data_IF_062165353508
#
_entry.id   IF_062165353508
#
_cell.length_a   1.000
_cell.length_b   1.000
_cell.length_c   1.000
_cell.angle_alpha   90.00
_cell.angle_beta   90.00
_cell.angle_gamma   90.00
#
_symmetry.space_group_name_H-M   'P 1'
#
loop_
_entity.id
_entity.type
_entity.pdbx_description
1 polymer ?
#
# COMPACT_ATOMS: atom_id res chain seq x y z
N UNK A 1 -14.07 -22.60 -9.49
CA UNK A 1 -13.75 -21.78 -9.87
C UNK A 1 -12.95 -21.45 -10.96
N UNK A 2 -12.02 -22.33 -11.78
CA UNK A 2 -11.65 -22.05 -13.02
C UNK A 2 -13.09 -22.34 -13.59
N UNK A 3 -13.42 -23.11 -13.77
CA UNK A 3 -15.20 -23.48 -14.41
C UNK A 3 -16.31 -22.40 -14.31
N UNK A 4 -15.95 -21.23 -13.07
CA UNK A 4 -16.63 -20.21 -12.97
C UNK A 4 -15.72 -18.76 -13.99
N UNK A 5 -14.63 -19.32 -14.71
CA UNK A 5 -13.69 -17.95 -15.28
C UNK A 5 -12.93 -17.49 -14.15
N UNK A 6 -13.03 -17.57 -13.21
CA UNK A 6 -12.30 -16.77 -12.61
C UNK A 6 -10.43 -17.27 -12.64
N UNK A 7 -9.65 -16.38 -12.80
CA UNK A 7 -8.60 -16.41 -12.27
C UNK A 7 -7.78 -16.60 -10.98
N UNK A 8 -7.08 -17.43 -10.40
CA UNK A 8 -6.47 -17.44 -9.49
C UNK A 8 -4.92 -16.58 -8.88
N UNK A 9 -4.89 -16.04 -8.10
CA UNK A 9 -3.78 -14.97 -7.66
C UNK A 9 -3.33 -15.07 -6.24
N UNK A 10 -3.09 -16.42 -5.71
CA UNK A 10 -2.05 -16.89 -4.79
C UNK A 10 -3.91 -17.66 -3.88
N UNK A 11 -4.10 -16.80 -3.01
CA UNK A 11 -5.55 -17.65 -2.57
C UNK A 11 -6.67 -16.44 -2.93
N UNK A 12 -6.18 -15.91 -3.05
CA UNK A 12 -7.12 -14.83 -4.35
C UNK A 12 -7.94 -15.13 -5.47
N UNK A 13 -9.12 -14.99 -5.74
CA UNK A 13 -9.69 -14.77 -6.89
C UNK A 13 -10.09 -13.81 -7.53
N UNK A 14 -10.11 -13.69 -9.15
CA UNK A 14 -10.68 -12.57 -9.76
C UNK A 14 -11.15 -12.76 -11.12
N UNK A 15 -12.37 -11.88 -11.62
CA UNK A 15 -12.79 -11.94 -12.84
C UNK A 15 -12.25 -11.06 -13.44
N UNK A 16 -11.80 -11.30 -15.15
CA UNK A 16 -10.99 -10.89 -15.42
C UNK A 16 -12.22 -10.37 -16.99
N UNK A 17 -13.13 -11.19 -17.56
CA UNK A 17 -14.07 -10.31 -17.64
C UNK A 17 -15.03 -9.18 -17.60
N UNK A 18 -15.31 -8.97 -16.63
CA UNK A 18 -15.63 -7.79 -15.94
C UNK A 18 -14.76 -6.19 -14.89
N UNK A 19 -13.64 -6.00 -15.71
CA UNK A 19 -13.48 -5.02 -15.49
C UNK A 19 -13.88 -3.90 -14.73
N UNK A 20 -13.47 -3.24 -13.60
CA UNK A 20 -14.24 -1.42 -13.98
C UNK A 20 -12.90 -0.78 -14.21
N UNK A 21 -13.24 -0.04 -15.59
CA UNK A 21 -12.26 0.79 -15.26
C UNK A 21 -12.07 2.49 -14.88
N UNK A 22 -11.49 2.89 -14.20
CA UNK A 22 -11.07 4.26 -13.86
C UNK A 22 -9.99 4.81 -15.40
N UNK A 23 -10.54 5.58 -15.90
CA UNK A 23 -9.80 6.09 -16.77
C UNK A 23 -8.91 7.65 -16.58
N UNK A 24 -9.36 7.72 -15.33
CA UNK A 24 -8.15 9.51 -15.47
C UNK A 24 -6.97 8.91 -15.00
N UNK A 25 -6.74 7.56 -14.01
CA UNK A 25 -5.56 6.92 -13.99
C UNK A 25 -4.99 6.28 -14.78
N UNK A 26 -5.85 5.25 -15.97
CA UNK A 26 -5.63 4.08 -16.65
C UNK A 26 -5.57 3.05 -16.12
N UNK A 27 -6.17 2.80 -14.84
CA UNK A 27 -6.74 1.49 -14.58
C UNK A 27 -7.94 1.02 -14.38
N UNK A 28 -7.31 -0.32 -14.30
CA UNK A 28 -8.57 -1.03 -14.53
C UNK A 28 -8.78 -2.20 -12.30
N UNK A 29 -9.86 -2.32 -12.58
CA UNK A 29 -10.06 -3.00 -11.05
C UNK A 29 -10.68 -3.92 -11.37
N UNK A 30 -10.13 -5.32 -11.28
CA UNK A 30 -10.80 -6.65 -11.44
C UNK A 30 -11.75 -7.02 -10.06
N UNK A 31 -12.63 -7.47 -10.36
CA UNK A 31 -13.62 -7.65 -8.71
C UNK A 31 -13.38 -9.23 -8.38
N UNK A 32 -13.26 -9.57 -7.83
CA UNK A 32 -12.96 -11.11 -6.91
C UNK A 32 -13.49 -11.53 -5.59
N UNK A 33 -13.01 -12.51 -5.45
CA UNK A 33 -13.07 -13.35 -4.18
C UNK A 33 -11.90 -13.81 -3.19
N UNK A 34 -11.87 -13.49 -1.93
CA UNK A 34 -11.22 -14.33 -0.99
C UNK A 34 -11.72 -15.23 -0.81
N UNK A 35 -11.41 -16.79 -0.78
CA UNK A 35 -12.16 -17.68 -0.62
C UNK A 35 -11.59 -19.13 0.73
N UNK A 36 -11.75 -19.48 1.57
CA UNK A 36 -11.26 -20.23 2.74
C UNK A 36 -11.74 -21.24 2.99
N UNK A 37 -11.46 -22.55 3.04
CA UNK A 37 -12.41 -23.28 3.73
C UNK A 37 -11.80 -24.10 4.99
N UNK A 38 -12.69 -24.38 6.12
CA UNK A 38 -12.04 -24.31 7.61
C UNK A 38 -13.48 -25.02 8.00
N UNK A 39 -12.71 -25.84 9.28
CA UNK A 39 -14.02 -26.26 9.69
C UNK A 39 -14.26 -25.29 11.46
N UNK A 40 -15.67 -25.06 11.61
CA UNK A 40 -15.65 -24.23 12.77
C UNK A 40 -16.92 -24.96 13.75
N UNK A 41 -17.42 -23.98 14.55
CA UNK A 41 -18.23 -24.54 15.06
C UNK A 41 -19.96 -24.90 14.54
N UNK A 42 -20.21 -26.22 14.16
CA UNK A 42 -21.69 -25.88 13.13
C UNK A 42 -21.22 -26.34 11.87
N UNK A 43 -19.93 -27.34 11.21
CA UNK A 43 -19.75 -27.63 10.64
C UNK A 43 -18.32 -27.23 9.67
N UNK A 44 -18.51 -27.88 8.31
CA UNK A 44 -17.59 -26.96 7.36
C UNK A 44 -18.08 -25.55 7.04
N UNK A 45 -17.58 -24.67 7.00
CA UNK A 45 -17.76 -22.99 6.77
C UNK A 45 -16.82 -22.87 5.74
N UNK A 46 -17.67 -22.20 4.50
CA UNK A 46 -17.06 -21.14 3.62
C UNK A 46 -16.90 -19.91 3.47
N UNK A 47 -15.55 -19.38 4.12
CA UNK A 47 -15.38 -18.14 4.27
C UNK A 47 -15.37 -17.48 3.11
N UNK A 48 -15.99 -17.02 2.88
CA UNK A 48 -16.00 -16.04 1.87
C UNK A 48 -15.92 -14.38 1.44
N UNK A 49 -14.72 -13.06 1.39
CA UNK A 49 -14.62 -12.12 1.21
C UNK A 49 -14.47 -10.83 -0.61
N UNK A 50 -15.26 -10.52 -0.78
CA UNK A 50 -15.11 -9.46 -1.50
C UNK A 50 -13.66 -8.98 -1.46
N UNK A 51 -12.61 -9.03 -2.91
CA UNK A 51 -11.38 -8.44 -3.10
C UNK A 51 -11.14 -7.61 -4.25
N UNK A 52 -11.03 -7.03 -4.63
CA UNK A 52 -10.00 -6.40 -5.77
C UNK A 52 -8.51 -6.14 -6.37
N UNK A 53 -8.52 -6.59 -7.72
CA UNK A 53 -7.21 -6.28 -7.66
C UNK A 53 -7.27 -5.02 -8.59
N UNK A 54 -6.21 -4.50 -8.99
CA UNK A 54 -5.91 -3.09 -9.58
C UNK A 54 -4.56 -3.61 -10.49
N UNK A 55 -5.07 -3.22 -11.65
CA UNK A 55 -4.23 -3.07 -12.95
C UNK A 55 -3.96 -1.97 -13.06
N UNK A 56 -2.18 -1.40 -14.20
CA UNK A 56 -2.73 -0.48 -14.98
C UNK A 56 -3.11 -1.42 -16.15
N UNK A 57 -3.55 -0.11 -17.04
CA UNK A 57 -3.81 -0.10 -18.41
C UNK A 57 -2.35 -0.11 -19.48
N UNK A 58 -1.67 0.58 -18.70
CA UNK A 58 -0.15 0.76 -19.42
C UNK A 58 0.47 -0.43 -19.43
N UNK A 59 0.95 -0.69 -20.70
CA UNK A 59 1.79 -1.77 -20.60
C UNK A 59 3.34 -1.66 -20.00
N UNK A 60 3.92 -2.31 -19.72
CA UNK A 60 5.47 -1.97 -19.13
C UNK A 60 6.41 -1.41 -20.40
N UNK A 61 6.23 -1.44 -21.60
CA UNK A 61 6.66 -1.24 -22.92
C UNK A 61 6.28 0.34 -22.39
N UNK A 62 5.07 0.95 -22.48
CA UNK A 62 4.51 2.46 -22.54
C UNK A 62 5.26 2.99 -21.48
N UNK A 63 5.43 2.12 -20.30
CA UNK A 63 6.51 2.56 -19.01
C UNK A 63 7.83 3.34 -19.33
N UNK A 64 8.23 2.45 -19.72
CA UNK A 64 9.48 2.74 -20.18
C UNK A 64 9.75 3.39 -21.54
N UNK A 65 9.06 3.82 -22.55
CA UNK A 65 9.05 4.99 -23.31
C UNK A 65 9.20 6.31 -22.58
N UNK A 66 7.61 6.01 -21.50
CA UNK A 66 7.26 7.82 -21.04
C UNK A 66 8.94 7.57 -19.78
N UNK A 67 9.45 6.71 -19.79
CA UNK A 67 10.59 7.05 -18.66
C UNK A 67 12.15 7.70 -19.49
N UNK A 68 11.81 7.41 -20.83
CA UNK A 68 12.87 7.08 -22.04
C UNK A 68 12.78 8.49 -22.37
N UNK A 69 11.56 9.68 -22.61
CA UNK A 69 10.88 10.12 -22.72
C UNK A 69 11.53 12.01 -21.71
N UNK A 70 11.46 11.39 -20.74
CA UNK A 70 11.56 11.89 -19.78
C UNK A 70 13.45 12.31 -18.84
N UNK A 71 13.74 11.13 -19.10
CA UNK A 71 15.40 11.06 -19.11
C UNK A 71 15.91 10.37 -19.69
N UNK A 72 16.34 10.82 -21.51
CA UNK A 72 17.20 9.89 -22.21
C UNK A 72 18.56 9.53 -21.76
N UNK A 73 19.49 10.50 -21.23
CA UNK A 73 20.61 9.72 -20.67
C UNK A 73 20.69 9.43 -19.33
N UNK A 74 20.08 9.18 -18.75
CA UNK A 74 19.54 8.38 -17.27
C UNK A 74 18.79 7.29 -17.37
N UNK A 75 18.37 6.97 -18.65
CA UNK A 75 16.99 5.94 -19.11
C UNK A 75 16.87 4.55 -18.25
N UNK A 76 18.34 3.60 -18.56
CA UNK A 76 18.34 2.46 -17.43
C UNK A 76 18.32 2.36 -16.43
N UNK A 77 19.08 3.28 -15.85
CA UNK A 77 18.99 3.77 -14.62
C UNK A 77 17.61 3.87 -13.49
N UNK A 78 17.18 4.85 -14.73
CA UNK A 78 15.55 5.09 -14.00
C UNK A 78 14.58 4.44 -14.15
N UNK A 79 14.54 3.49 -15.12
CA UNK A 79 13.90 2.11 -15.43
C UNK A 79 13.68 1.17 -14.82
N UNK A 80 15.84 0.71 -14.31
CA UNK A 80 15.75 -0.24 -13.05
C UNK A 80 15.25 0.28 -11.76
N UNK A 81 15.19 1.68 -11.48
CA UNK A 81 14.97 1.95 -10.17
C UNK A 81 13.18 1.67 -10.45
N UNK A 82 12.45 1.98 -10.85
CA UNK A 82 10.89 2.25 -11.19
C UNK A 82 10.72 0.54 -11.24
N UNK A 83 10.96 -0.20 -11.97
CA UNK A 83 10.68 -1.59 -12.36
C UNK A 83 11.28 -2.66 -11.75
N UNK A 84 12.18 -2.43 -11.14
CA UNK A 84 12.95 -4.00 -10.55
C UNK A 84 11.47 -3.81 -9.08
N UNK A 85 11.71 -5.14 -8.88
CA UNK A 85 10.70 -5.66 -7.37
C UNK A 85 9.29 -5.47 -7.73
N UNK A 86 8.88 -4.87 -8.99
CA UNK A 86 7.46 -4.87 -9.42
C UNK A 86 7.08 -6.50 -9.52
N UNK A 87 5.69 -6.41 -9.26
CA UNK A 87 4.82 -7.37 -10.18
C UNK A 87 4.06 -7.49 -11.35
N UNK A 88 4.53 -7.59 -12.78
CA UNK A 88 3.54 -7.39 -13.59
C UNK A 88 2.81 -8.71 -13.84
N UNK A 89 1.70 -8.31 -14.82
CA UNK A 89 0.82 -9.50 -14.94
C UNK A 89 0.68 -10.02 -16.69
N UNK A 90 0.88 -11.24 -17.08
CA UNK A 90 0.63 -11.45 -18.49
C UNK A 90 -0.75 -11.28 -19.03
N UNK A 91 -1.81 -10.91 -19.38
CA UNK A 91 -3.15 -10.91 -20.25
C UNK A 91 -3.05 -12.40 -20.69
N UNK A 92 -2.29 -12.86 -21.85
CA UNK A 92 -2.26 -13.81 -22.38
C UNK A 92 -2.54 -15.23 -21.72
N UNK A 93 -1.74 -15.51 -20.24
CA UNK A 93 -2.22 -16.65 -19.73
C UNK A 93 -2.58 -16.35 -18.39
N UNK A 94 -2.64 -14.96 -17.77
CA UNK A 94 -2.93 -14.68 -16.24
C UNK A 94 -2.17 -14.84 -15.33
N UNK A 95 -1.06 -14.96 -15.73
CA UNK A 95 0.30 -15.20 -14.63
C UNK A 95 0.57 -14.01 -14.11
N UNK A 96 1.39 -14.02 -12.57
CA UNK A 96 1.93 -13.09 -12.23
C UNK A 96 3.33 -13.52 -12.24
N UNK A 97 4.44 -12.52 -12.46
CA UNK A 97 6.00 -12.33 -12.76
C UNK A 97 6.52 -11.45 -11.42
N UNK A 98 7.86 -11.49 -11.16
CA UNK A 98 8.27 -10.53 -10.49
C UNK A 98 9.40 -9.89 -11.46
N UNK A 99 9.49 -8.49 -10.91
CA UNK A 99 10.72 -8.21 -12.20
C UNK A 99 11.96 -8.30 -11.46
N UNK A 100 12.84 -8.91 -11.86
CA UNK A 100 14.07 -8.99 -10.92
C UNK A 100 15.25 -8.66 -11.41
N UNK A 101 15.19 -8.30 -13.14
CA UNK A 101 16.49 -7.46 -13.70
C UNK A 101 15.59 -6.84 -14.94
N UNK A 102 16.18 -6.10 -15.88
CA UNK A 102 15.98 -6.15 -16.84
C UNK A 102 17.19 -5.79 -18.25
N UNK A 103 17.24 -6.58 -18.86
CA UNK A 103 18.01 -6.90 -20.16
C UNK A 103 18.24 -5.67 -21.19
N UNK A 104 18.47 -4.87 -21.29
CA UNK A 104 18.65 -4.01 -22.56
C UNK A 104 19.39 -4.47 -23.56
N UNK A 105 20.42 -6.05 -23.60
CA UNK A 105 21.34 -6.23 -24.33
C UNK A 105 20.24 -7.12 -25.18
N UNK A 106 19.55 -7.66 -24.47
CA UNK A 106 18.87 -8.75 -25.01
C UNK A 106 17.11 -8.52 -26.06
N UNK A 107 16.50 -8.65 -26.59
CA UNK A 107 15.40 -7.81 -27.65
C UNK A 107 14.80 -9.52 -28.10
N UNK A 108 13.14 -9.21 -28.35
CA UNK A 108 12.68 -10.33 -28.78
C UNK A 108 12.79 -11.27 -29.89
N UNK A 109 14.25 -10.49 -30.64
CA UNK A 109 14.63 -11.19 -31.67
C UNK A 109 15.83 -12.47 -31.22
N UNK A 110 16.10 -12.00 -29.80
CA UNK A 110 17.22 -13.13 -29.19
C UNK A 110 16.02 -14.69 -29.10
N UNK A 111 16.93 -15.76 -29.14
CA UNK A 111 16.96 -17.42 -29.18
C UNK A 111 16.66 -17.91 -27.99
N UNK A 112 16.15 -18.54 -27.20
CA UNK A 112 15.99 -19.04 -25.94
C UNK A 112 15.83 -20.91 -26.52
N UNK A 113 16.09 -21.77 -25.54
CA UNK A 113 16.18 -22.94 -25.70
C UNK A 113 14.50 -23.36 -24.90
N UNK A 114 13.66 -24.06 -25.60
CA UNK A 114 12.63 -24.69 -25.52
C UNK A 114 13.06 -26.43 -25.02
N UNK A 115 12.36 -27.03 -24.41
CA UNK A 115 11.68 -28.48 -24.86
C UNK A 115 11.94 -29.01 -26.25
N UNK A 116 11.48 -28.47 -27.08
CA UNK A 116 10.78 -28.67 -28.78
C UNK A 116 12.42 -27.66 -29.38
N UNK A 117 13.58 -27.51 -28.61
CA UNK A 117 14.29 -26.93 -29.38
C UNK A 117 14.35 -25.28 -29.23
N UNK A 118 15.60 -24.79 -30.07
CA UNK A 118 15.97 -23.30 -29.90
C UNK A 118 14.33 -22.05 -30.86
N UNK A 119 14.09 -21.23 -30.09
CA UNK A 119 12.96 -20.80 -30.82
C UNK A 119 13.29 -18.93 -30.88
N UNK A 120 12.91 -18.04 -31.28
CA UNK A 120 12.92 -16.71 -31.01
C UNK A 120 11.90 -16.16 -29.87
N UNK A 121 11.97 -15.71 -28.99
CA UNK A 121 10.85 -14.81 -28.57
C UNK A 121 9.65 -14.77 -29.37
N UNK A 122 9.91 -14.28 -30.33
CA UNK A 122 8.81 -13.87 -31.69
C UNK A 122 8.00 -15.09 -32.05
N UNK A 123 8.50 -15.81 -32.12
CA UNK A 123 8.49 -17.45 -32.78
C UNK A 123 7.23 -17.84 -32.11
N UNK A 124 7.87 -17.79 -30.48
CA UNK A 124 7.63 -18.69 -29.40
C UNK A 124 6.05 -18.19 -29.04
N UNK A 125 5.52 -16.69 -29.44
CA UNK A 125 4.65 -16.03 -28.95
C UNK A 125 3.46 -16.05 -29.89
N UNK A 126 4.17 -16.20 -30.87
CA UNK A 126 3.38 -16.16 -32.70
C UNK A 126 2.66 -17.62 -32.45
N UNK A 127 3.82 -18.60 -32.13
CA UNK A 127 3.19 -20.41 -32.38
C UNK A 127 2.10 -20.64 -31.33
N UNK A 128 2.29 -20.23 -29.70
CA UNK A 128 1.75 -20.64 -28.79
C UNK A 128 0.32 -19.81 -28.22
N UNK A 129 0.79 -18.55 -28.64
CA UNK A 129 -0.17 -17.44 -27.99
C UNK A 129 -1.03 -16.78 -29.32
N UNK A 130 -0.42 -17.07 -30.45
CA UNK A 130 -1.08 -16.39 -31.35
C UNK A 130 -0.67 -15.01 -31.68
N UNK A 131 -0.22 -14.58 -30.93
CA UNK A 131 0.37 -12.67 -30.56
C UNK A 131 2.00 -12.22 -31.45
N UNK A 132 1.50 -11.39 -32.22
CA UNK A 132 2.26 -10.35 -33.05
C UNK A 132 3.13 -9.75 -32.24
N UNK A 133 4.20 -9.60 -31.70
CA UNK A 133 4.99 -8.35 -31.04
C UNK A 133 5.61 -7.02 -32.17
N UNK A 134 4.87 -6.14 -31.69
CA UNK A 134 5.26 -4.93 -32.67
C UNK A 134 6.57 -4.20 -32.57
N UNK A 135 7.01 -4.37 -31.26
CA UNK A 135 8.38 -3.36 -30.87
C UNK A 135 9.56 -4.47 -31.00
N UNK A 136 10.17 -5.24 -31.95
CA UNK A 136 10.91 -6.03 -31.79
C UNK A 136 12.70 -5.87 -31.24
N UNK A 137 12.45 -4.55 -30.88
CA UNK A 137 13.91 -3.98 -30.27
C UNK A 137 13.78 -3.50 -29.11
N UNK A 138 12.69 -3.67 -28.45
CA UNK A 138 12.41 -3.09 -26.80
C UNK A 138 12.97 -4.41 -25.80
N UNK A 139 13.59 -3.85 -24.48
CA UNK A 139 14.11 -4.84 -24.03
C UNK A 139 13.70 -6.31 -23.43
N UNK A 140 14.07 -7.06 -22.79
CA UNK A 140 13.51 -7.79 -22.02
C UNK A 140 13.37 -7.52 -20.52
N UNK A 141 12.52 -8.81 -19.63
CA UNK A 141 12.23 -8.52 -18.11
C UNK A 141 12.61 -9.43 -17.98
N UNK A 142 13.46 -9.41 -16.93
CA UNK A 142 13.95 -11.28 -16.22
C UNK A 142 13.14 -11.66 -15.00
N UNK A 143 12.42 -12.57 -14.75
CA UNK A 143 11.70 -13.11 -13.67
C UNK A 143 12.58 -14.08 -13.13
N UNK A 144 13.25 -14.29 -12.28
CA UNK A 144 13.77 -15.04 -11.52
C UNK A 144 13.37 -15.97 -10.20
N UNK A 145 12.63 -17.48 -10.33
CA UNK A 145 12.01 -17.81 -9.37
C UNK A 145 12.86 -18.87 -9.19
N UNK A 146 13.17 -18.70 -7.95
CA UNK A 146 13.88 -19.55 -6.55
C UNK A 146 13.32 -20.62 -6.78
N UNK A 147 13.72 -22.20 -7.12
CA UNK A 147 12.94 -23.43 -6.32
C UNK A 147 13.28 -23.45 -5.33
N UNK A 148 11.87 -24.43 -4.29
CA UNK A 148 12.13 -24.56 -2.92
C UNK A 148 12.22 -25.95 -3.02
N UNK A 149 13.13 -26.55 -3.71
CA UNK A 149 13.51 -27.82 -3.80
C UNK A 149 14.77 -28.20 -3.08
N UNK A 150 15.20 -28.46 -1.73
CA UNK A 150 16.55 -28.65 -0.96
C UNK A 150 16.74 -29.80 -2.09
N UNK A 151 17.33 -29.76 -2.80
CA UNK A 151 18.64 -30.42 -3.87
C UNK A 151 19.44 -29.75 -4.23
N UNK A 152 20.60 -30.49 -4.08
CA UNK A 152 22.19 -29.48 -4.09
C UNK A 152 22.28 -28.95 -6.00
N UNK A 153 21.31 -29.12 -6.95
CA UNK A 153 21.42 -28.54 -7.64
C UNK A 153 19.73 -26.88 -7.64
N UNK A 154 20.64 -25.66 -7.26
CA UNK A 154 19.98 -24.89 -7.02
C UNK A 154 19.73 -24.17 -8.59
N UNK A 155 18.84 -24.83 -9.58
CA UNK A 155 18.24 -23.89 -10.84
C UNK A 155 17.48 -23.25 -10.43
N UNK A 156 18.00 -21.76 -10.66
CA UNK A 156 17.07 -20.80 -10.69
C UNK A 156 16.29 -20.91 -12.37
N UNK A 157 14.97 -20.76 -11.85
CA UNK A 157 14.22 -21.08 -13.50
C UNK A 157 14.12 -19.41 -13.85
N UNK A 158 14.88 -18.65 -14.99
CA UNK A 158 14.60 -17.67 -15.39
C UNK A 158 13.49 -17.35 -16.40
N UNK A 159 12.62 -16.70 -16.58
CA UNK A 159 11.68 -16.48 -17.32
C UNK A 159 12.02 -14.72 -18.30
N UNK A 160 12.29 -14.74 -19.41
CA UNK A 160 11.72 -14.21 -19.93
C UNK A 160 11.14 -13.26 -20.46
N UNK A 161 10.71 -12.05 -20.57
CA UNK A 161 9.10 -11.76 -20.56
C UNK A 161 9.40 -10.02 -21.31
N UNK A 162 8.42 -10.45 -22.42
CA UNK A 162 8.14 -8.82 -23.02
C UNK A 162 7.62 -7.73 -22.85
N UNK A 163 8.12 -6.76 -22.43
CA UNK A 163 7.46 -5.38 -22.01
C UNK A 163 6.34 -4.71 -22.27
N UNK A 164 6.21 -5.23 -23.75
CA UNK A 164 5.07 -5.29 -24.50
C UNK A 164 3.52 -5.59 -24.28
N UNK A 165 3.78 -7.20 -23.46
CA UNK A 165 2.90 -7.91 -23.25
C UNK A 165 2.32 -7.97 -21.35
N UNK A 166 3.26 -6.79 -21.06
CA UNK A 166 3.20 -7.26 -19.50
C UNK A 166 2.65 -5.65 -19.14
N UNK A 167 1.63 -5.87 -18.03
CA UNK A 167 0.76 -4.67 -17.13
C UNK A 167 1.60 -4.97 -15.56
N UNK A 168 1.57 -3.83 -15.02
CA UNK A 168 1.57 -3.39 -14.04
C UNK A 168 1.01 -3.83 -13.10
N UNK A 169 0.90 -4.46 -11.96
CA UNK A 169 -0.32 -4.70 -10.64
C UNK A 169 0.11 -3.83 -9.43
N UNK A 170 -1.15 -3.76 -9.03
CA UNK A 170 -0.62 -2.55 -7.90
C UNK A 170 -0.57 -1.11 -8.28
N UNK A 171 -0.39 -0.66 -7.05
CA UNK A 171 -0.65 0.99 -7.09
C UNK A 171 0.91 1.56 -6.81
N UNK A 172 1.06 1.97 -7.60
CA UNK A 172 2.98 2.83 -7.24
C UNK A 172 2.70 3.51 -6.06
N UNK A 173 3.79 3.99 -5.77
CA UNK A 173 4.05 5.07 -4.31
C UNK A 173 3.90 6.66 -5.33
N UNK A 174 3.74 6.76 -6.26
CA UNK A 174 3.42 8.30 -6.61
C UNK A 174 1.90 7.84 -6.64
N UNK A 175 1.27 7.50 -7.12
CA UNK A 175 -0.34 7.12 -7.38
C UNK A 175 -1.14 7.21 -6.04
N UNK A 176 0.00 6.50 -4.87
CA UNK A 176 -0.77 6.41 -3.37
C UNK A 176 -0.60 7.80 -2.58
N UNK A 177 0.44 8.45 -3.35
CA UNK A 177 0.35 9.87 -2.72
C UNK A 177 -0.32 10.65 -3.28
N UNK A 178 -1.20 11.00 -4.30
CA UNK A 178 -2.28 11.37 -5.18
C UNK A 178 -3.25 10.79 -4.31
N UNK A 179 -4.52 12.10 -3.59
CA UNK A 179 -5.54 11.97 -2.61
C UNK A 179 -6.22 11.73 -3.78
N UNK A 180 -6.34 12.56 -4.36
CA UNK A 180 -7.55 12.79 -5.87
C UNK A 180 -7.68 11.64 -6.02
N UNK A 181 -6.55 10.55 -6.61
CA UNK A 181 -6.52 9.47 -7.41
C UNK A 181 -7.40 8.37 -6.30
N UNK A 182 -6.40 8.10 -5.18
CA UNK A 182 -6.69 7.56 -4.09
C UNK A 182 -8.58 7.75 -3.63
N UNK A 183 -8.65 8.62 -3.69
CA UNK A 183 -10.56 8.90 -3.23
C UNK A 183 -11.37 8.34 -4.15
N UNK A 184 -10.77 8.51 -5.85
CA UNK A 184 -11.64 7.58 -6.96
C UNK A 184 -11.40 6.52 -6.93
N UNK A 185 -10.34 5.65 -6.25
CA UNK A 185 -9.92 4.11 -6.44
C UNK A 185 -11.17 3.55 -5.34
N UNK A 186 -10.65 4.41 -4.16
CA UNK A 186 -11.95 4.41 -2.65
C UNK A 186 -13.36 3.93 -3.23
N UNK A 187 -13.72 5.00 -4.31
CA UNK A 187 -15.04 4.67 -4.97
C UNK A 187 -15.77 3.29 -5.27
N UNK A 188 -14.59 2.79 -5.79
CA UNK A 188 -14.47 1.13 -6.84
C UNK A 188 -14.43 0.00 -5.44
N UNK A 189 -13.48 0.82 -4.51
CA UNK A 189 -12.91 -0.58 -3.55
C UNK A 189 -13.22 -0.85 -2.12
N UNK A 190 -13.91 0.66 -1.82
CA UNK A 190 -14.58 0.60 -0.92
C UNK A 190 -16.28 0.00 -0.75
N UNK A 191 -16.17 -1.21 -0.28
CA UNK A 191 -17.86 -2.11 -0.07
C UNK A 191 -18.65 -2.03 1.04
N UNK A 192 -19.75 -1.30 1.31
CA UNK A 192 -20.33 -1.21 2.24
C UNK A 192 -21.11 -2.92 2.67
N UNK A 193 -21.21 -2.70 3.74
CA UNK A 193 -22.09 -3.87 4.39
C UNK A 193 -23.02 -4.55 3.60
N UNK A 194 -24.17 -3.64 2.92
CA UNK A 194 -24.97 -4.37 2.13
C UNK A 194 -24.38 -4.82 0.40
N UNK A 195 -23.89 -3.62 0.03
CA UNK A 195 -22.87 -4.15 -0.99
C UNK A 195 -22.21 -5.64 -0.66
N UNK A 196 -21.82 -5.55 0.27
CA UNK A 196 -20.87 -6.79 0.33
C UNK A 196 -21.91 -8.12 0.60
N UNK A 197 -23.29 -7.50 1.21
CA UNK A 197 -23.79 -9.11 0.91
C UNK A 197 -24.42 -9.38 -0.26
N UNK A 198 -24.58 -8.66 -1.09
CA UNK A 198 -25.55 -8.47 -2.43
C UNK A 198 -24.47 -9.18 -3.48
N UNK A 199 -22.74 -8.94 -3.26
CA UNK A 199 -21.45 -9.07 -3.41
C UNK A 199 -21.45 -11.14 -3.76
N UNK A 200 -21.72 -11.44 -2.29
CA UNK A 200 -21.82 -12.59 -1.34
C UNK A 200 -22.98 -13.47 -2.24
N UNK A 201 -24.44 -13.12 -1.86
CA UNK A 201 -25.61 -13.43 -2.42
C UNK A 201 -25.08 -13.76 -4.10
N UNK A 202 -24.52 -12.92 -4.62
CA UNK A 202 -24.33 -13.31 -6.31
C UNK A 202 -23.37 -14.00 -6.53
N UNK A 203 -21.77 -14.21 -5.63
CA UNK A 203 -21.15 -15.39 -5.72
C UNK A 203 -22.03 -16.68 -5.16
N UNK A 204 -22.86 -16.77 -4.51
CA UNK A 204 -23.61 -18.19 -4.35
C UNK A 204 -24.12 -18.59 -5.63
N UNK A 205 -24.88 -17.46 -6.03
CA UNK A 205 -25.97 -17.89 -6.93
C UNK A 205 -25.17 -18.38 -8.30
N UNK A 206 -24.05 -17.55 -8.54
CA UNK A 206 -22.73 -18.08 -9.86
C UNK A 206 -22.42 -19.24 -9.26
N UNK A 207 -22.31 -19.52 -7.82
CA UNK A 207 -21.84 -21.01 -8.06
C UNK A 207 -22.95 -21.97 -8.26
N UNK A 208 -24.24 -21.84 -7.61
CA UNK A 208 -25.06 -23.04 -7.72
C UNK A 208 -25.98 -22.45 -8.72
N UNK A 209 -25.78 -22.08 -9.83
CA UNK A 209 -26.65 -21.61 -11.44
C UNK A 209 -25.41 -22.48 -12.21
N UNK A 210 -24.60 -22.57 -12.57
CA UNK A 210 -23.88 -22.96 -13.16
C UNK A 210 -23.55 -24.51 -12.85
N UNK A 211 -24.65 -25.25 -13.55
CA UNK A 211 -24.55 -27.13 -13.69
C UNK A 211 -23.06 -27.65 -13.36
N UNK A 212 -22.00 -27.19 -14.23
CA UNK A 212 -20.24 -27.50 -13.79
C UNK A 212 -20.29 -27.30 -12.85
N UNK A 213 -20.14 -26.39 -12.06
CA UNK A 213 -19.95 -26.32 -10.86
C UNK A 213 -20.54 -26.90 -9.74
N UNK A 214 -21.83 -27.00 -9.90
CA UNK A 214 -22.83 -28.12 -9.20
C UNK A 214 -22.27 -29.55 -9.38
N UNK A 215 -22.04 -29.91 -10.30
CA UNK A 215 -21.54 -31.55 -10.17
C UNK A 215 -20.50 -31.69 -9.88
N UNK A 216 -19.34 -30.28 -9.46
CA UNK A 216 -17.83 -30.83 -9.06
C UNK A 216 -18.38 -31.06 -7.50
N UNK A 217 -19.02 -29.83 -6.70
CA UNK A 217 -19.67 -30.01 -5.56
C UNK A 217 -20.23 -31.03 -4.88
N UNK A 218 -21.28 -31.79 -5.90
CA UNK A 218 -21.99 -32.42 -5.84
C UNK A 218 -21.63 -33.68 -5.62
N UNK A 219 -20.37 -34.58 -6.87
CA UNK A 219 -19.60 -35.24 -6.75
C UNK A 219 -18.77 -35.50 -5.31
N UNK A 220 -18.75 -34.49 -4.71
CA UNK A 220 -18.29 -34.68 -3.13
C UNK A 220 -18.76 -34.70 -1.99
N UNK A 221 -20.35 -34.61 -2.67
CA UNK A 221 -21.77 -34.56 -1.41
C UNK A 221 -21.37 -33.28 -0.89
N UNK A 222 -21.08 -32.21 -1.10
CA UNK A 222 -21.41 -30.78 -0.92
C UNK A 222 -22.03 -29.85 -1.73
N UNK A 223 -22.47 -29.28 -0.90
CA UNK A 223 -23.45 -28.31 -0.97
C UNK A 223 -23.03 -26.83 -0.74
N UNK A 224 -23.44 -25.80 -1.68
CA UNK A 224 -23.81 -24.72 -0.75
C UNK A 224 -24.83 -24.05 -0.05
N UNK A 225 -25.09 -23.46 0.89
CA UNK A 225 -26.37 -22.98 1.83
C UNK A 225 -25.93 -21.16 1.95
N UNK A 226 -27.09 -21.20 1.28
CA UNK A 226 -27.15 -19.17 1.63
C UNK A 226 -27.52 -19.35 3.01
N UNK A 227 -26.75 -19.49 4.18
CA UNK A 227 -27.18 -19.02 5.73
C UNK A 227 -25.82 -18.20 6.11
N UNK A 228 -26.68 -16.98 6.74
CA UNK A 228 -25.79 -16.13 7.37
C UNK A 228 -26.35 -16.32 8.57
N UNK A 229 -25.70 -17.60 9.06
CA UNK A 229 -25.68 -17.77 10.02
C UNK A 229 -25.97 -16.95 11.04
N UNK A 230 -26.99 -16.71 11.91
CA UNK A 230 -27.65 -15.64 12.64
C UNK A 230 -26.81 -15.81 14.10
N UNK A 231 -25.62 -15.52 14.03
CA UNK A 231 -24.37 -15.67 15.25
C UNK A 231 -25.04 -14.18 15.72
N UNK A 232 -25.15 -15.18 17.58
CA UNK A 232 -25.33 -14.33 18.60
C UNK A 232 -24.63 -13.85 19.51
N UNK A 233 -24.68 -12.70 18.77
CA UNK A 233 -23.28 -11.44 19.26
C UNK A 233 -23.97 -11.15 21.04
N UNK A 234 -22.60 -10.84 21.50
CA UNK A 234 -22.90 -9.96 22.60
C UNK A 234 -21.94 -8.63 22.44
N UNK A 235 -22.61 -7.87 22.73
CA UNK A 235 -22.46 -5.90 22.70
C UNK A 235 -21.60 -5.69 24.22
N UNK A 236 -20.61 -5.83 24.81
CA UNK A 236 -19.76 -5.32 25.77
C UNK A 236 -20.85 -3.89 26.02
N UNK A 237 -20.61 -3.72 27.21
CA UNK A 237 -21.08 -2.27 27.88
C UNK A 237 -20.11 -1.50 27.80
N UNK A 238 -20.25 0.16 26.79
CA UNK A 238 -18.91 1.15 27.16
C UNK A 238 -18.52 1.13 28.62
N UNK A 239 -16.93 0.74 27.46
CA UNK A 239 -16.29 1.53 29.22
C UNK A 239 -16.30 3.15 29.95
N UNK A 240 -15.57 3.54 30.68
CA UNK A 240 -15.51 4.44 31.35
C UNK A 240 -14.19 4.82 31.63
N UNK A 241 -13.87 6.71 30.73
CA UNK A 241 -13.20 6.81 30.42
C UNK A 241 -12.80 8.05 31.94
N UNK A 242 -11.48 7.75 32.64
CA UNK A 242 -10.96 8.47 33.70
C UNK A 242 -10.18 9.67 33.44
N UNK A 243 -10.41 10.63 33.62
CA UNK A 243 -10.00 12.53 33.49
C UNK A 243 -9.48 12.55 35.12
N UNK A 244 -8.99 13.39 35.36
CA UNK A 244 -8.25 13.89 36.61
C UNK A 244 -9.28 14.33 37.57
N UNK A 245 -10.47 14.61 37.09
CA UNK A 245 -11.69 15.56 37.90
C UNK A 245 -12.65 14.58 37.57
N UNK A 246 -13.15 14.29 36.28
CA UNK A 246 -14.04 13.77 36.11
C UNK A 246 -13.63 12.07 35.16
N UNK A 247 -15.52 11.58 35.09
CA UNK A 247 -15.21 9.90 34.58
C UNK A 247 -16.16 10.31 33.70
N UNK A 248 -16.26 9.39 32.29
CA UNK A 248 -17.23 9.66 31.19
C UNK A 248 -17.38 8.27 30.68
N UNK A 249 -18.14 7.87 29.62
CA UNK A 249 -18.39 6.70 29.09
C UNK A 249 -17.68 7.21 27.83
N UNK A 250 -17.29 6.58 27.21
CA UNK A 250 -16.83 6.30 25.77
C UNK A 250 -17.82 6.16 24.83
N UNK A 251 -19.33 6.27 25.44
CA UNK A 251 -20.57 6.59 24.51
C UNK A 251 -20.60 5.39 23.42
N UNK A 252 -21.40 5.17 22.81
CA UNK A 252 -21.94 4.07 21.29
C UNK A 252 -21.33 3.89 20.47
N UNK A 253 -20.02 5.04 20.09
CA UNK A 253 -19.13 4.81 19.02
C UNK A 253 -17.48 4.56 19.75
N UNK A 254 -17.74 4.56 20.98
CA UNK A 254 -16.68 4.61 21.28
C UNK A 254 -15.08 6.17 20.89
N UNK A 255 -16.39 6.66 20.85
CA UNK A 255 -15.64 8.06 20.46
C UNK A 255 -15.51 9.52 21.70
N UNK A 256 -14.46 9.52 22.32
CA UNK A 256 -14.45 10.40 23.34
C UNK A 256 -13.89 11.38 23.33
N UNK A 257 -13.08 12.00 22.33
CA UNK A 257 -12.90 13.31 21.80
C UNK A 257 -13.27 14.74 22.17
N UNK A 258 -14.47 14.72 21.58
CA UNK A 258 -15.07 16.06 22.91
C UNK A 258 -15.00 16.19 24.46
N UNK A 259 -14.71 15.15 25.19
CA UNK A 259 -14.20 15.00 26.54
C UNK A 259 -12.84 15.25 26.64
N UNK A 260 -12.00 14.61 25.99
CA UNK A 260 -10.56 15.05 25.90
C UNK A 260 -10.32 17.12 25.77
N UNK A 261 -11.26 17.35 25.14
CA UNK A 261 -10.77 18.80 24.84
C UNK A 261 -11.30 19.80 26.14
N UNK A 262 -12.33 19.02 27.12
CA UNK A 262 -12.77 20.33 27.95
C UNK A 262 -12.30 19.38 29.15
N UNK A 263 -11.72 18.65 29.12
CA UNK A 263 -10.82 17.68 30.60
C UNK A 263 -9.40 17.79 30.88
N UNK A 264 -9.06 18.00 31.89
CA UNK A 264 -7.72 17.86 32.09
C UNK A 264 -7.31 16.22 32.15
N UNK A 265 -5.80 16.06 31.79
CA UNK A 265 -5.64 14.95 31.33
C UNK A 265 -5.46 13.87 32.84
N UNK A 266 -5.59 12.96 33.31
CA UNK A 266 -5.47 11.99 33.75
C UNK A 266 -4.24 12.16 34.95
N UNK A 267 -2.90 12.02 33.97
CA UNK A 267 -1.31 12.26 34.55
C UNK A 267 -1.23 13.69 33.92
N UNK A 268 -0.71 14.63 34.13
CA UNK A 268 -0.13 15.92 33.73
C UNK A 268 1.39 15.64 33.42
N UNK A 269 2.84 15.98 32.44
CA UNK A 269 3.68 16.40 33.14
C UNK A 269 3.79 17.63 32.46
N UNK A 270 4.33 18.82 32.97
CA UNK A 270 4.66 20.12 32.83
C UNK A 270 6.13 20.00 31.75
N UNK A 271 5.82 20.94 30.82
CA UNK A 271 6.47 21.09 29.52
C UNK A 271 7.53 22.66 30.12
N UNK A 272 8.31 22.43 30.96
CA UNK A 272 9.04 23.60 31.54
C UNK A 272 10.40 23.99 30.69
N UNK A 273 10.98 22.98 30.04
CA UNK A 273 12.30 23.10 29.29
C UNK A 273 11.91 22.28 27.70
N UNK A 274 11.77 23.10 26.72
CA UNK A 274 11.85 22.33 25.31
C UNK A 274 12.17 23.65 24.07
N UNK A 275 12.63 22.72 23.14
CA UNK A 275 13.14 23.39 22.05
C UNK A 275 11.99 23.59 21.10
N UNK A 276 11.95 24.56 20.11
CA UNK A 276 11.36 24.83 18.57
C UNK A 276 12.11 25.24 17.94
N UNK A 277 12.16 24.63 16.63
CA UNK A 277 13.04 24.50 15.36
C UNK A 277 12.24 25.01 14.44
N UNK A 278 12.79 26.22 14.05
CA UNK A 278 11.89 26.68 12.43
C UNK A 278 13.08 27.18 11.61
N UNK A 279 12.29 27.25 10.35
CA UNK A 279 13.00 28.24 9.28
C UNK A 279 12.87 29.85 9.50
N UNK A 280 13.42 30.73 9.37
CA UNK A 280 13.37 31.76 9.35
C UNK A 280 11.81 32.52 8.34
N UNK A 281 11.50 32.13 7.56
CA UNK A 281 10.84 32.18 7.03
C UNK A 281 9.31 31.56 7.54
N UNK A 282 9.37 30.64 8.66
CA UNK A 282 7.75 30.25 9.36
C UNK A 282 7.87 30.93 10.69
N UNK A 283 8.54 31.52 11.08
CA UNK A 283 8.81 32.39 12.22
C UNK A 283 6.88 32.60 12.30
N UNK A 284 5.85 33.12 11.60
CA UNK A 284 4.71 33.54 12.01
C UNK A 284 4.36 31.68 12.18
N UNK A 285 4.00 31.24 11.63
CA UNK A 285 3.63 30.01 11.84
C UNK A 285 3.91 29.30 12.55
N UNK A 286 5.43 29.65 13.60
CA UNK A 286 5.40 29.19 14.73
C UNK A 286 4.93 29.62 15.68
N UNK A 287 5.06 30.91 15.30
CA UNK A 287 4.43 31.69 16.78
C UNK A 287 2.72 31.46 16.81
N UNK A 288 2.15 31.36 15.98
CA UNK A 288 1.08 30.83 15.34
C UNK A 288 0.73 29.23 16.11
N UNK A 289 1.42 28.55 16.07
CA UNK A 289 1.70 27.08 16.82
C UNK A 289 1.87 27.37 18.21
N UNK A 290 2.43 28.41 18.75
CA UNK A 290 3.01 28.27 20.35
C UNK A 290 2.02 29.07 21.03
N UNK A 291 0.74 29.91 20.38
CA UNK A 291 -0.20 30.01 21.00
C UNK A 291 -1.10 28.72 20.91
N UNK A 292 -1.23 28.51 19.84
CA UNK A 292 -2.50 27.04 19.66
C UNK A 292 -2.16 26.23 21.11
N UNK A 293 -0.95 25.85 21.44
CA UNK A 293 -0.26 25.01 22.36
C UNK A 293 -0.74 25.63 23.59
N UNK A 294 -0.75 27.10 23.78
CA UNK A 294 -1.42 27.40 24.82
C UNK A 294 -2.18 27.72 25.64
N UNK A 295 -3.22 27.29 24.44
CA UNK A 295 -4.52 27.62 24.66
C UNK A 295 -4.86 25.96 24.47
N UNK A 296 -4.56 25.03 23.92
CA UNK A 296 -5.24 23.72 23.86
C UNK A 296 -4.47 23.13 25.95
N UNK A 297 -2.98 23.49 25.92
CA UNK A 297 -2.27 23.02 27.24
C UNK A 297 -3.60 23.49 28.36
N UNK A 298 -3.55 24.29 28.27
CA UNK A 298 -4.79 25.01 29.41
C UNK A 298 -6.01 23.98 29.76
N UNK A 299 -6.84 23.51 29.25
CA UNK A 299 -7.94 22.52 29.03
C UNK A 299 -7.47 21.21 29.37
N UNK A 300 -6.12 21.12 28.78
CA UNK A 300 -5.68 19.42 29.25
C UNK A 300 -4.89 20.03 30.89
N UNK A 301 -4.88 20.83 31.53
CA UNK A 301 -4.05 21.02 32.60
C UNK A 301 -2.63 20.82 32.50
N UNK A 302 -1.88 20.81 31.39
CA UNK A 302 -1.00 20.80 30.99
C UNK A 302 -0.51 22.39 30.90
N UNK A 303 0.51 22.41 32.38
CA UNK A 303 1.81 23.72 32.05
C UNK A 303 2.61 23.65 31.06
N UNK A 304 2.52 24.77 30.22
CA UNK A 304 3.69 24.90 28.82
C UNK A 304 4.59 25.82 28.90
N UNK A 305 5.76 26.04 29.32
CA UNK A 305 6.77 26.99 29.40
C UNK A 305 7.03 27.41 28.01
N UNK A 306 7.30 29.27 27.52
CA UNK A 306 7.80 29.18 26.39
C UNK A 306 9.23 28.79 26.24
N UNK A 307 9.55 28.04 24.91
CA UNK A 307 10.36 27.54 24.61
C UNK A 307 11.61 28.26 24.35
N UNK A 308 12.90 27.68 24.03
CA UNK A 308 14.19 28.09 23.26
C UNK A 308 13.41 28.15 21.71
N UNK A 309 13.66 29.20 21.04
CA UNK A 309 13.47 29.15 19.73
C UNK A 309 14.57 29.15 18.96
N UNK A 310 14.85 28.30 18.09
CA UNK A 310 15.71 28.30 17.00
C UNK A 310 15.46 28.82 15.58
N UNK A 311 16.01 29.60 15.11
CA UNK A 311 15.51 30.04 13.41
C UNK A 311 16.92 28.93 12.93
N UNK A 312 16.90 28.33 11.80
CA UNK A 312 17.67 28.01 10.46
C UNK A 312 17.36 29.09 9.50
N UNK A 313 18.10 28.74 8.61
CA UNK A 313 18.39 29.86 7.89
C UNK A 313 17.98 29.06 6.13
N UNK A 314 18.15 27.99 6.37
CA UNK A 314 18.06 26.87 4.82
C UNK A 314 17.65 25.70 5.85
N UNK A 315 16.77 25.36 4.86
CA UNK A 315 15.98 23.80 4.65
C UNK A 315 16.95 22.62 4.37
N UNK A 316 18.13 22.74 5.58
CA UNK A 316 19.22 21.72 5.20
C UNK A 316 18.99 20.48 6.13
N UNK A 317 19.59 19.45 5.90
CA UNK A 317 19.35 18.28 6.95
C UNK A 317 21.02 18.96 7.52
N UNK A 318 22.26 19.30 7.57
CA UNK A 318 22.72 19.24 8.50
C UNK A 318 22.62 20.34 9.01
N UNK A 319 22.03 21.39 8.87
CA UNK A 319 21.47 22.73 9.45
C UNK A 319 20.46 22.31 10.65
N UNK A 320 19.67 21.21 10.57
CA UNK A 320 18.70 20.56 11.41
C UNK A 320 19.42 19.99 12.42
N UNK A 321 20.60 18.88 12.19
CA UNK A 321 21.37 18.14 12.50
C UNK A 321 22.41 19.00 14.04
N UNK A 322 22.73 19.82 13.17
CA UNK A 322 23.61 20.93 13.90
C UNK A 322 22.83 21.59 15.37
N UNK A 323 21.45 21.95 15.28
CA UNK A 323 21.00 22.96 15.53
C UNK A 323 20.60 21.89 16.74
N UNK A 324 20.08 20.58 16.54
CA UNK A 324 19.80 19.61 17.39
C UNK A 324 20.96 19.33 18.33
N UNK A 325 22.16 18.98 17.75
CA UNK A 325 23.38 19.03 18.98
C UNK A 325 24.00 20.26 20.05
N UNK A 326 23.70 20.95 19.19
CA UNK A 326 24.40 22.48 19.41
C UNK A 326 23.32 22.58 21.23
N UNK A 327 22.00 22.34 20.92
CA UNK A 327 20.97 23.02 21.77
C UNK A 327 19.99 22.27 22.55
N UNK A 328 20.34 21.10 22.53
CA UNK A 328 19.86 19.91 23.39
C UNK A 328 20.99 19.61 24.36
N UNK A 329 20.56 19.65 25.68
CA UNK A 329 20.87 19.70 26.65
C UNK A 329 20.12 18.50 27.08
N UNK A 330 20.72 17.60 29.06
CA UNK A 330 20.16 16.52 29.77
C UNK A 330 18.57 17.10 30.40
N UNK A 331 18.41 18.78 30.11
CA UNK A 331 17.30 19.11 30.64
C UNK A 331 16.29 19.27 30.11
N UNK A 332 16.49 18.99 28.60
CA UNK A 332 15.23 19.36 27.31
C UNK A 332 14.67 18.45 27.53
N UNK A 333 13.28 18.87 27.95
CA UNK A 333 12.01 17.61 27.72
C UNK A 333 11.88 17.07 26.25
N UNK A 334 11.80 17.72 25.29
CA UNK A 334 11.12 17.60 23.97
C UNK A 334 11.72 18.53 22.57
N UNK A 335 11.84 17.91 21.93
CA UNK A 335 12.31 19.26 21.04
C UNK A 335 10.87 19.12 19.44
N UNK A 336 10.58 20.21 19.20
CA UNK A 336 9.56 20.20 18.58
C UNK A 336 10.11 20.60 17.38
N UNK A 337 9.95 20.40 15.76
CA UNK A 337 10.33 20.80 14.46
C UNK A 337 9.60 20.88 13.16
N UNK A 338 10.16 22.30 13.37
CA UNK A 338 8.39 23.13 11.81
C UNK A 338 9.85 22.38 10.74
N UNK A 339 8.83 21.83 9.26
CA UNK A 339 9.61 21.97 8.32
C UNK A 339 8.61 21.61 7.35
N UNK A 340 8.85 22.32 6.23
CA UNK A 340 8.00 22.75 4.96
C UNK A 340 7.05 21.64 4.11
N UNK A 341 7.87 20.52 3.80
CA UNK A 341 7.43 19.22 3.64
C UNK A 341 7.77 17.97 4.09
N UNK A 342 6.75 16.86 3.16
CA UNK A 342 7.24 15.60 3.80
C UNK A 342 8.48 14.87 3.43
N UNK A 343 9.94 15.32 3.94
CA UNK A 343 10.77 14.74 3.59
C UNK A 343 11.41 13.72 4.09
N UNK A 344 11.45 12.83 3.89
CA UNK A 344 11.63 11.22 4.74
C UNK A 344 13.15 11.37 5.09
N UNK A 345 14.40 11.89 3.87
CA UNK A 345 15.55 11.51 4.78
C UNK A 345 15.45 12.88 6.02
N UNK A 346 15.12 13.79 5.75
CA UNK A 346 15.18 14.38 6.93
C UNK A 346 14.34 14.13 8.44
N UNK A 347 13.22 13.94 8.16
CA UNK A 347 12.66 12.61 9.07
C UNK A 347 13.52 12.07 10.01
N UNK A 348 14.40 11.09 8.83
CA UNK A 348 14.74 9.85 9.56
C UNK A 348 16.60 10.35 10.23
N UNK A 349 17.01 11.39 9.56
CA UNK A 349 18.18 12.23 10.31
C UNK A 349 17.55 12.65 12.03
N UNK A 350 16.75 13.95 12.31
CA UNK A 350 16.13 13.78 12.94
C UNK A 350 16.23 13.11 13.89
N UNK A 351 15.33 12.06 13.59
CA UNK A 351 14.90 11.11 14.27
C UNK A 351 16.01 10.21 14.55
N UNK A 352 17.31 10.23 13.91
CA UNK A 352 18.41 8.72 14.02
C UNK A 352 19.40 9.99 15.22
N UNK A 353 19.28 10.99 15.51
CA UNK A 353 19.73 12.12 16.26
C UNK A 353 18.80 11.92 17.54
N UNK A 354 17.68 12.29 17.46
CA UNK A 354 17.36 12.37 18.98
C UNK A 354 16.59 10.91 19.91
N UNK A 355 16.54 9.80 18.99
CA UNK A 355 16.42 8.90 19.34
C UNK A 355 17.59 7.42 19.57
N UNK A 356 19.00 7.60 18.78
CA UNK A 356 20.77 7.20 18.83
C UNK A 356 21.36 7.80 19.53
N UNK A 357 21.64 9.40 19.20
CA UNK A 357 22.39 10.06 19.67
C UNK A 357 22.34 10.65 21.04
N UNK A 358 21.19 11.46 21.19
CA UNK A 358 20.61 12.34 22.22
C UNK A 358 19.27 11.80 22.66
N UNK A 359 19.29 11.23 23.49
CA UNK A 359 17.58 10.42 23.46
C UNK A 359 16.78 11.34 24.26
N UNK A 360 16.16 12.30 23.15
CA UNK A 360 14.96 12.93 23.75
C UNK A 360 13.56 12.81 22.91
N UNK A 361 12.38 12.80 23.69
CA UNK A 361 11.24 13.12 22.73
C UNK A 361 11.49 14.27 21.53
N UNK A 362 10.88 13.47 20.17
CA UNK A 362 10.84 14.46 19.31
C UNK A 362 9.14 14.68 18.60
N UNK A 363 9.19 15.88 18.18
CA UNK A 363 7.73 16.03 17.21
C UNK A 363 8.31 16.47 15.99
N UNK A 364 7.93 16.16 15.09
CA UNK A 364 8.20 16.64 13.60
C UNK A 364 6.62 17.13 13.04
N UNK A 365 6.71 18.46 12.34
CA UNK A 365 5.44 18.55 11.83
C UNK A 365 5.98 19.72 10.90
N UNK A 366 4.91 19.18 9.14
CA UNK A 366 5.01 19.74 8.19
C UNK A 366 3.80 20.68 7.98
N UNK A 367 4.34 22.01 7.92
CA UNK A 367 3.44 23.07 7.57
C UNK A 367 3.34 23.27 6.14
N UNK A 368 2.02 22.66 5.51
CA UNK A 368 1.57 22.75 4.02
C UNK A 368 0.22 24.09 4.35
N UNK A 369 1.46 25.19 3.48
CA UNK A 369 0.88 26.63 3.88
C UNK A 369 0.20 26.34 2.67
#
# INVERSE_FOLDING_TARGET
>A
MKTLNYVRFNRKQFDPSRPKIIPLAKLEVWPGYVTAVDEYEGGLMLCCDVSHRILCQKTVLDMLVDIYQQNVDHFQECARKTLIGNIVLTRYNNRTYKINEICFDQTPMASFQTKSGETSYLDYYKKYHNITIKDVKQPLLLSIKKSRVNTNDNENIQFGLIPELCYLTGLRDDMRSDNKLMREIATFTRVSPNQRQMALDKFHDNVSKTPAAKEILNGWGLSLTKNYNSLKGRQLDPELIYFSKQTVPAGKNAEFSKYVVNNEMLQVVHINKWILIHLKNDLRAANNLLDNIKQCSKSLGINVSKPTMISLDHDRIDAYIQALRRNIDLNSQIVVCICHNSRDDRYSAIKKICCSELPIPSQVRVFVI
#
